data_IF_837285087912
#
_entry.id   IF_837285087912
#
_cell.length_a   1.000
_cell.length_b   1.000
_cell.length_c   1.000
_cell.angle_alpha   90.00
_cell.angle_beta   90.00
_cell.angle_gamma   90.00
#
_symmetry.space_group_name_H-M   'P 1'
#
loop_
_entity.id
_entity.type
_entity.pdbx_description
1 polymer ?
#
# COMPACT_ATOMS: atom_id res chain seq x y z
N UNK A 1 -6.89 -11.98 -9.34
CA UNK A 1 -6.03 -10.63 -8.74
C UNK A 1 -7.21 -10.49 -7.50
N UNK A 2 -5.79 -10.17 -6.46
CA UNK A 2 -6.56 -9.54 -5.30
C UNK A 2 -6.30 -8.16 -5.18
N UNK A 3 -6.88 -7.49 -5.21
CA UNK A 3 -6.76 -5.85 -4.27
C UNK A 3 -7.14 -5.27 -3.92
N UNK A 4 -6.37 -4.36 -3.31
CA UNK A 4 -7.01 -3.01 -2.20
C UNK A 4 -7.19 -1.79 -2.44
N UNK A 5 -8.35 -1.62 -1.86
CA UNK A 5 -8.84 -0.14 -2.13
C UNK A 5 -8.70 0.51 -3.48
N UNK A 6 -9.37 -0.46 -4.42
CA UNK A 6 -8.77 0.24 -5.69
C UNK A 6 -9.39 1.72 -6.27
N UNK A 7 -10.37 1.80 -5.45
CA UNK A 7 -11.71 2.88 -6.00
C UNK A 7 -10.92 4.02 -5.26
N UNK A 8 -10.00 3.98 -4.31
CA UNK A 8 -9.57 5.06 -3.66
C UNK A 8 -8.40 5.95 -4.47
N UNK A 9 -8.46 7.39 -4.38
CA UNK A 9 -7.73 8.15 -4.87
C UNK A 9 -5.97 8.00 -4.56
N UNK A 10 -5.66 7.74 -3.42
CA UNK A 10 -4.23 7.23 -3.60
C UNK A 10 -3.96 5.69 -3.77
N UNK A 11 -4.79 4.98 -4.48
CA UNK A 11 -4.46 3.48 -4.66
C UNK A 11 -3.05 3.00 -5.59
N UNK A 12 -1.86 2.51 -4.71
CA UNK A 12 -1.14 2.09 -5.33
C UNK A 12 -0.92 1.34 -6.11
N UNK A 13 -2.07 0.66 -6.62
CA UNK A 13 -2.63 -0.67 -7.33
C UNK A 13 -3.30 -0.13 -9.02
N UNK A 14 -4.01 0.55 -8.45
CA UNK A 14 -4.90 1.37 -9.47
C UNK A 14 -3.92 1.54 -10.81
N UNK A 15 -2.89 2.25 -11.16
CA UNK A 15 -2.19 2.23 -12.28
C UNK A 15 -1.85 0.96 -13.08
N UNK A 16 -1.90 -0.30 -12.34
CA UNK A 16 -2.06 -1.19 -13.30
C UNK A 16 -3.13 -1.74 -13.76
N UNK A 17 -4.16 -1.15 -13.14
CA UNK A 17 -5.46 -1.72 -13.36
C UNK A 17 -6.42 -0.74 -14.40
N UNK A 18 -5.41 0.04 -14.97
CA UNK A 18 -5.89 1.44 -16.49
C UNK A 18 -7.09 1.35 -17.21
N UNK A 19 -7.08 -0.44 -17.29
CA UNK A 19 -7.80 -1.01 -18.81
C UNK A 19 -9.15 -1.90 -17.81
N UNK A 20 -10.30 -1.84 -19.08
CA UNK A 20 -11.15 -2.66 -18.57
C UNK A 20 -11.08 -3.98 -18.28
N UNK A 21 -10.21 -4.80 -19.04
CA UNK A 21 -9.49 -6.01 -19.45
C UNK A 21 -9.07 -6.28 -17.98
N UNK A 22 -7.95 -5.54 -17.84
CA UNK A 22 -7.08 -5.76 -16.33
C UNK A 22 -8.46 -5.75 -15.15
N UNK A 23 -9.03 -4.70 -15.29
CA UNK A 23 -9.95 -5.03 -14.15
C UNK A 23 -11.05 -6.01 -13.90
N UNK A 24 -11.66 -6.95 -15.11
CA UNK A 24 -12.08 -7.76 -15.52
C UNK A 24 -11.32 -9.14 -14.78
N UNK A 25 -9.85 -8.96 -14.65
CA UNK A 25 -8.96 -10.10 -14.13
C UNK A 25 -9.08 -9.74 -12.14
N UNK A 26 -9.94 -8.73 -11.79
CA UNK A 26 -9.98 -8.71 -10.20
C UNK A 26 -11.09 -9.82 -9.90
N UNK A 27 -10.66 -10.86 -8.82
CA UNK A 27 -11.64 -11.49 -8.79
C UNK A 27 -12.05 -11.36 -7.16
N UNK A 28 -11.10 -10.66 -6.31
CA UNK A 28 -11.28 -10.26 -5.25
C UNK A 28 -10.77 -8.76 -4.87
N UNK A 29 -11.73 -7.96 -3.72
CA UNK A 29 -11.35 -6.71 -3.63
C UNK A 29 -11.41 -6.86 -1.78
N UNK A 30 -10.53 -5.82 -1.12
CA UNK A 30 -10.39 -5.69 0.26
C UNK A 30 -10.27 -4.55 0.37
N UNK A 31 -10.43 -3.94 1.68
CA UNK A 31 -10.07 -2.22 2.04
C UNK A 31 -8.96 -2.57 3.23
N UNK A 32 -8.48 -3.67 3.52
CA UNK A 32 -7.02 -3.88 4.08
C UNK A 32 -6.10 -5.16 3.65
N UNK A 33 -4.87 -4.52 3.51
CA UNK A 33 -4.12 -5.22 2.58
C UNK A 33 -3.60 -6.04 3.47
N UNK A 34 -3.48 -6.25 4.87
CA UNK A 34 -3.68 -7.41 5.61
C UNK A 34 -3.95 -8.88 5.12
N UNK A 35 -5.84 -8.25 5.08
CA UNK A 35 -6.60 -9.45 4.70
C UNK A 35 -6.46 -9.62 2.92
N UNK A 36 -6.18 -8.63 2.49
CA UNK A 36 -5.80 -9.21 1.12
C UNK A 36 -4.63 -10.26 0.76
N UNK A 37 -3.30 -9.85 1.68
CA UNK A 37 -2.37 -10.65 1.74
C UNK A 37 -2.93 -11.62 2.20
N UNK A 38 -3.96 -12.34 3.38
CA UNK A 38 -4.02 -13.85 3.60
C UNK A 38 -4.99 -14.64 2.75
N UNK A 39 -5.78 -13.43 2.14
CA UNK A 39 -6.64 -14.05 1.11
C UNK A 39 -5.62 -14.76 -0.14
N UNK A 40 -4.35 -14.34 -0.41
CA UNK A 40 -3.17 -14.79 -1.49
C UNK A 40 -2.71 -15.86 -1.27
N UNK A 41 -2.56 -15.88 0.17
CA UNK A 41 -1.64 -16.58 0.80
C UNK A 41 -2.93 -18.73 0.77
N UNK A 42 -3.75 -18.01 0.59
CA UNK A 42 -4.54 -19.48 0.36
C UNK A 42 -5.16 -19.56 -1.07
N UNK A 43 -4.67 -18.98 -1.99
CA UNK A 43 -5.27 -18.81 -3.60
C UNK A 43 -3.89 -18.81 -4.48
N UNK A 44 -4.47 -19.09 -5.42
CA UNK A 44 -3.57 -18.79 -6.46
C UNK A 44 -3.84 -17.21 -7.63
N UNK A 45 -4.14 -16.24 -6.63
CA UNK A 45 -3.70 -14.98 -6.58
C UNK A 45 -2.94 -14.07 -6.46
N UNK A 46 -2.76 -13.05 -7.22
CA UNK A 46 -1.54 -11.96 -7.27
C UNK A 46 -2.20 -10.99 -6.30
N UNK A 47 -1.50 -10.03 -6.01
CA UNK A 47 -1.65 -8.71 -5.07
C UNK A 47 -0.70 -7.72 -5.61
N UNK A 48 -0.85 -6.69 -6.01
CA UNK A 48 0.30 -5.17 -5.52
C UNK A 48 0.56 -5.27 -3.94
N UNK A 49 1.62 -5.02 -3.65
CA UNK A 49 1.42 -4.52 -2.51
C UNK A 49 3.06 -3.63 -1.79
N UNK A 50 2.68 -2.63 -0.87
CA UNK A 50 4.09 -1.79 -0.31
C UNK A 50 5.00 -3.18 -0.64
N UNK A 51 6.28 -2.76 -0.61
CA UNK A 51 7.82 -3.99 -0.16
C UNK A 51 7.79 -4.08 0.90
N UNK A 52 8.18 -3.32 1.97
CA UNK A 52 8.01 -3.04 3.27
C UNK A 52 7.22 -4.51 3.65
N UNK A 53 5.74 -3.92 3.71
CA UNK A 53 4.73 -4.92 4.00
C UNK A 53 4.86 -6.06 3.45
N UNK A 54 4.89 -6.31 1.86
CA UNK A 54 5.27 -8.23 2.00
C UNK A 54 6.43 -8.55 2.14
N UNK A 55 7.26 -8.27 2.49
CA UNK A 55 8.27 -8.33 3.70
C UNK A 55 8.56 -9.20 4.83
N UNK A 56 7.39 -8.15 5.28
CA UNK A 56 6.78 -8.69 6.69
C UNK A 56 6.57 -9.71 7.19
N UNK A 57 4.93 -10.22 6.14
CA UNK A 57 4.47 -10.89 5.85
C UNK A 57 4.90 -12.01 5.28
N UNK A 58 5.96 -11.66 4.02
CA UNK A 58 6.38 -13.07 3.69
C UNK A 58 6.39 -14.41 4.76
N UNK A 59 7.22 -14.85 5.11
CA UNK A 59 7.56 -15.69 5.78
C UNK A 59 6.02 -16.01 6.71
N UNK A 60 5.30 -15.52 7.38
CA UNK A 60 4.38 -15.45 7.86
C UNK A 60 3.43 -16.51 7.30
N UNK A 61 3.19 -15.79 6.13
CA UNK A 61 2.18 -15.54 4.89
C UNK A 61 2.40 -16.88 3.84
N UNK A 62 3.98 -17.54 3.88
CA UNK A 62 4.36 -18.22 2.82
C UNK A 62 4.33 -17.56 2.06
N UNK A 63 4.52 -16.39 1.28
CA UNK A 63 4.33 -15.17 -0.04
C UNK A 63 5.32 -15.52 -0.74
N UNK A 64 5.22 -16.16 -1.84
CA UNK A 64 6.31 -15.49 -2.62
C UNK A 64 6.35 -13.82 -3.28
N UNK A 65 7.37 -12.90 -3.30
CA UNK A 65 7.72 -11.77 -3.69
C UNK A 65 8.15 -12.14 -5.04
N UNK A 66 7.03 -11.05 -6.00
CA UNK A 66 7.39 -11.27 -7.51
C UNK A 66 8.27 -9.46 -7.77
N UNK A 67 9.03 -9.28 -9.17
CA UNK A 67 9.06 -8.24 -9.51
C UNK A 67 8.18 -7.46 -9.74
N UNK A 68 7.92 -6.35 -9.73
CA UNK A 68 6.46 -5.32 -9.94
C UNK A 68 6.98 -5.34 -11.06
N UNK A 69 5.66 -5.62 -12.44
CA UNK A 69 6.29 -4.90 -13.95
C UNK A 69 5.86 -3.66 -14.32
N UNK A 70 5.77 -2.97 -13.50
CA UNK A 70 5.30 -1.17 -13.57
C UNK A 70 6.53 -0.30 -13.37
N UNK A 71 7.04 0.78 -14.33
CA UNK A 71 8.07 1.48 -14.47
C UNK A 71 8.25 1.86 -13.23
N UNK A 72 6.92 2.86 -12.66
CA UNK A 72 6.78 3.39 -11.14
C UNK A 72 6.30 2.35 -10.28
N UNK A 73 7.36 1.84 -9.85
CA UNK A 73 7.31 1.35 -9.22
C UNK A 73 7.79 1.60 -7.06
N UNK A 74 7.51 3.11 -6.84
CA UNK A 74 7.44 3.76 -5.42
C UNK A 74 6.41 4.53 -5.58
N UNK A 75 5.63 5.15 -3.93
CA UNK A 75 5.45 5.92 -3.71
C UNK A 75 5.60 6.97 -2.87
N UNK A 76 5.32 8.41 -2.65
CA UNK A 76 5.93 9.13 -1.69
C UNK A 76 4.53 8.64 -0.66
N UNK A 77 4.74 8.48 0.42
CA UNK A 77 4.23 8.84 1.82
C UNK A 77 4.22 10.31 2.15
N UNK A 78 2.87 10.96 2.43
CA UNK A 78 2.62 12.16 2.96
C UNK A 78 2.24 12.47 4.54
N UNK A 79 2.89 13.18 5.10
CA UNK A 79 2.35 13.58 6.64
C UNK A 79 1.72 14.65 6.39
N UNK A 80 0.21 14.77 6.66
CA UNK A 80 -0.54 15.73 6.45
C UNK A 80 -1.46 16.37 7.36
N UNK A 81 -1.56 17.89 7.99
CA UNK A 81 -2.07 17.96 9.02
C UNK A 81 -2.77 19.48 8.71
N UNK A 82 -3.58 19.90 9.55
CA UNK A 82 -5.11 20.76 9.39
C UNK A 82 -3.73 22.26 10.27
N UNK A 83 -3.70 23.04 9.09
CA UNK A 83 -2.91 24.40 9.17
C UNK A 83 -3.06 25.29 10.90
N UNK A 84 -3.86 24.90 11.63
CA UNK A 84 -4.17 25.56 13.03
C UNK A 84 -3.45 24.56 13.86
N UNK A 85 -2.92 23.34 13.33
CA UNK A 85 -2.28 22.32 14.50
C UNK A 85 -0.84 22.66 14.09
N UNK A 86 -0.12 23.56 13.37
CA UNK A 86 1.15 23.98 13.27
C UNK A 86 1.48 25.19 14.40
N UNK A 87 0.68 25.39 15.08
CA UNK A 87 1.19 26.47 16.22
C UNK A 87 1.14 25.37 17.70
N UNK A 88 0.65 24.54 18.04
CA UNK A 88 0.88 23.69 19.17
C UNK A 88 2.27 22.61 19.13
N UNK A 89 2.92 23.42 20.45
CA UNK A 89 4.00 22.69 20.27
C UNK A 89 4.01 21.30 20.65
N UNK A 90 3.34 20.63 20.84
CA UNK A 90 3.49 19.44 20.99
C UNK A 90 3.40 18.77 19.04
N UNK A 91 2.45 19.14 18.72
CA UNK A 91 2.58 19.03 16.67
C UNK A 91 3.41 19.09 16.50
N UNK A 92 4.11 20.13 16.78
CA UNK A 92 5.61 20.59 15.95
C UNK A 92 6.12 19.09 16.02
N UNK A 93 6.55 19.46 17.89
CA UNK A 93 7.58 17.91 17.87
C UNK A 93 7.33 16.86 17.62
N UNK A 94 6.20 16.13 17.33
CA UNK A 94 5.77 14.65 16.82
C UNK A 94 5.61 14.95 15.58
N UNK A 95 5.56 16.48 14.51
CA UNK A 95 5.66 16.53 13.06
C UNK A 95 7.60 16.36 13.16
N UNK A 96 8.50 16.93 13.68
CA UNK A 96 10.02 16.48 14.00
C UNK A 96 10.34 15.50 14.04
N UNK A 97 9.55 14.77 14.70
CA UNK A 97 9.61 13.35 15.09
C UNK A 97 9.92 12.36 14.07
N UNK A 98 8.43 12.66 13.56
CA UNK A 98 7.93 11.35 11.81
C UNK A 98 8.91 11.92 11.18
N UNK A 99 9.49 13.29 10.62
CA UNK A 99 10.25 13.36 9.73
C UNK A 99 11.41 12.93 10.26
N UNK A 100 12.19 12.93 11.29
CA UNK A 100 13.42 12.13 11.56
C UNK A 100 13.36 10.46 11.50
N UNK A 101 12.10 10.11 11.97
CA UNK A 101 12.15 8.68 11.78
C UNK A 101 11.85 8.18 10.00
N UNK A 102 11.16 9.16 9.45
CA UNK A 102 10.90 8.26 7.64
C UNK A 102 11.73 9.19 6.92
N UNK A 103 13.33 9.57 7.59
CA UNK A 103 14.05 10.50 6.56
C UNK A 103 14.77 9.06 6.03
N UNK A 104 14.95 8.09 6.68
CA UNK A 104 15.33 6.64 6.34
C UNK A 104 14.84 5.80 5.43
#
# INVERSE_FOLDING_TARGET
>A
HATVALDRYASFSLPWYDTADKQARIAYQGNAMVSVLNVVSQTQMVAIAPRWLANEFADKLALQILPLPLKVNSRTCYLSWHEAAGRDKGHQWMEELLVDICKR
#
